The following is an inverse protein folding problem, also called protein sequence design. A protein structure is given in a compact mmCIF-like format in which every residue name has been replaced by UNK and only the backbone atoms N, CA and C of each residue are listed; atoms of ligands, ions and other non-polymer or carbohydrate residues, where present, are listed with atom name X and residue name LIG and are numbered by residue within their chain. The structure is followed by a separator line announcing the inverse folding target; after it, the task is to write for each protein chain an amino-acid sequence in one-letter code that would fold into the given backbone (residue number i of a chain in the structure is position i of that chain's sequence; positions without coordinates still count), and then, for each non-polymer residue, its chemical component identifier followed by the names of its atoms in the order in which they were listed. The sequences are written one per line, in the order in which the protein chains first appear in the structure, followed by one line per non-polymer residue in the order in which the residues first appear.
data_IF_947602468768
#
_entry.id   IF_947602468768
#
_cell.length_a   1.000
_cell.length_b   1.000
_cell.length_c   1.000
_cell.angle_alpha   90.00
_cell.angle_beta   90.00
_cell.angle_gamma   90.00
#
_symmetry.space_group_name_H-M   'P 1'
#
loop_
_entity.id
_entity.type
_entity.pdbx_description
1 polymer ?
#
# COMPACT_ATOMS: atom_id res chain seq x y z
N UNK A 1 41.91 12.99 3.21
CA UNK A 1 42.11 12.06 3.69
C UNK A 1 41.10 11.69 3.82
N UNK A 2 40.80 11.01 2.43
CA UNK A 2 41.49 10.08 1.73
C UNK A 2 42.26 9.38 1.89
N UNK A 3 41.44 7.63 2.67
CA UNK A 3 42.29 6.61 2.51
C UNK A 3 42.00 5.19 1.65
N UNK A 4 42.21 5.05 0.63
CA UNK A 4 41.63 4.19 -0.32
C UNK A 4 42.00 2.84 -0.35
N UNK A 5 41.25 1.82 0.30
CA UNK A 5 41.64 0.81 0.15
C UNK A 5 40.68 0.13 -1.38
N UNK A 6 41.22 0.71 -2.27
CA UNK A 6 41.40 -0.19 -3.63
C UNK A 6 42.51 -0.48 -3.72
N UNK A 7 42.56 -1.96 -4.06
CA UNK A 7 43.80 -2.81 -4.98
C UNK A 7 43.54 -3.98 -4.60
N UNK A 8 42.99 -4.87 -6.09
CA UNK A 8 42.90 -6.09 -5.91
C UNK A 8 41.81 -7.12 -5.81
N UNK A 9 41.17 -7.61 -6.98
CA UNK A 9 40.14 -8.31 -6.96
C UNK A 9 38.97 -8.41 -7.50
N UNK A 10 39.12 -7.65 -8.58
CA UNK A 10 38.03 -8.54 -10.16
C UNK A 10 36.12 -8.24 -9.68
N UNK A 11 35.59 -7.60 -10.47
CA UNK A 11 34.86 -7.49 -11.46
C UNK A 11 33.65 -8.42 -10.34
N UNK A 12 33.05 -8.08 -9.24
CA UNK A 12 32.34 -8.48 -8.27
C UNK A 12 31.03 -7.19 -7.84
N UNK A 13 31.38 -6.56 -8.40
CA UNK A 13 29.74 -5.49 -8.17
C UNK A 13 28.77 -6.07 -9.23
N UNK A 14 28.25 -7.15 -8.81
CA UNK A 14 26.64 -7.37 -9.65
C UNK A 14 25.66 -6.55 -8.98
N UNK A 15 25.48 -5.50 -9.85
CA UNK A 15 23.95 -4.68 -9.25
C UNK A 15 23.32 -5.05 -9.09
N UNK A 16 23.05 -5.15 -7.29
CA UNK A 16 22.02 -5.58 -6.80
C UNK A 16 20.84 -4.39 -7.10
N UNK A 17 20.28 -4.53 -8.32
CA UNK A 17 19.24 -3.37 -8.40
C UNK A 17 17.88 -4.71 -8.67
N UNK A 18 17.73 -4.88 -7.20
CA UNK A 18 16.81 -5.49 -6.62
C UNK A 18 15.47 -4.63 -7.46
N UNK A 19 14.88 -5.18 -8.18
CA UNK A 19 13.55 -4.86 -8.47
C UNK A 19 12.58 -5.08 -7.65
N UNK A 20 11.80 -4.26 -6.58
CA UNK A 20 10.92 -5.10 -5.76
C UNK A 20 9.88 -4.96 -7.30
N UNK A 21 9.41 -6.13 -7.44
CA UNK A 21 7.91 -6.75 -8.27
C UNK A 21 7.21 -5.87 -7.25
N UNK A 22 6.36 -4.73 -7.74
CA UNK A 22 5.28 -4.57 -6.80
C UNK A 22 4.18 -5.71 -6.87
N UNK A 23 4.29 -6.18 -6.18
CA UNK A 23 3.06 -7.44 -5.64
C UNK A 23 1.54 -6.52 -5.84
N UNK A 24 0.89 -6.42 -7.28
CA UNK A 24 -0.42 -5.87 -7.60
C UNK A 24 -1.52 -7.09 -6.87
N UNK A 25 -2.49 -6.19 -5.85
CA UNK A 25 -3.57 -7.06 -5.84
C UNK A 25 -3.95 -7.58 -6.79
N UNK A 26 -4.50 -8.82 -6.58
CA UNK A 26 -5.25 -9.54 -7.74
C UNK A 26 -6.61 -8.91 -8.38
N UNK A 27 -6.66 -8.18 -9.58
CA UNK A 27 -7.85 -7.68 -9.84
C UNK A 27 -9.38 -8.62 -9.25
N UNK A 28 -9.12 -9.92 -9.20
CA UNK A 28 -10.41 -10.49 -9.08
C UNK A 28 -11.03 -9.69 -7.36
N UNK A 29 -9.54 -9.15 -6.38
CA UNK A 29 -10.22 -8.68 -5.53
C UNK A 29 -10.83 -7.57 -5.47
N UNK A 30 -10.17 -6.49 -6.25
CA UNK A 30 -10.60 -5.41 -6.90
C UNK A 30 -12.25 -5.03 -7.29
N UNK A 31 -12.40 -6.43 -8.02
CA UNK A 31 -13.94 -6.31 -8.71
C UNK A 31 -15.08 -6.73 -7.78
N UNK A 32 -14.58 -6.96 -6.43
CA UNK A 32 -15.83 -7.65 -5.12
C UNK A 32 -16.72 -6.74 -5.01
N UNK A 33 -18.15 -7.05 -4.49
CA UNK A 33 -18.96 -6.01 -4.49
C UNK A 33 -18.86 -5.92 -3.65
N UNK A 34 -18.69 -4.14 -2.90
CA UNK A 34 -19.23 -4.10 -1.70
C UNK A 34 -20.50 -3.05 -1.54
N UNK A 35 -21.51 -3.42 -0.64
CA UNK A 35 -22.57 -3.10 -0.48
C UNK A 35 -22.81 -2.08 0.67
N UNK A 36 -23.16 -0.78 0.39
CA UNK A 36 -22.77 0.52 1.37
C UNK A 36 -23.81 0.37 2.07
N UNK A 37 -24.19 0.89 3.64
CA UNK A 37 -25.23 1.27 4.08
C UNK A 37 -26.73 1.76 3.49
N UNK A 38 -26.46 2.67 2.44
CA UNK A 38 -27.14 2.90 1.52
C UNK A 38 -28.36 1.83 1.07
N UNK A 39 -27.31 0.66 0.86
CA UNK A 39 -27.98 -0.06 -0.30
C UNK A 39 -27.17 -0.32 -1.49
N UNK A 40 -26.44 0.43 -1.79
CA UNK A 40 -25.84 1.09 -3.26
C UNK A 40 -24.56 0.27 -3.16
N UNK A 41 -24.20 -0.60 -4.31
CA UNK A 41 -23.19 -1.27 -4.60
C UNK A 41 -21.68 -0.42 -5.83
N UNK A 42 -20.70 -0.92 -4.89
CA UNK A 42 -19.19 -0.33 -5.49
C UNK A 42 -18.73 -1.41 -5.27
N UNK A 43 -17.35 -1.45 -6.31
CA UNK A 43 -16.00 -2.03 -6.39
C UNK A 43 -14.96 -1.49 -6.11
N UNK A 44 -14.21 -1.89 -6.07
CA UNK A 44 -12.82 -0.79 -5.84
C UNK A 44 -12.13 -0.54 -7.17
N UNK A 45 -12.10 -1.50 -8.43
CA UNK A 45 -12.01 -1.15 -9.75
C UNK A 45 -12.54 -0.13 -10.20
N UNK A 46 -13.48 0.56 -9.58
CA UNK A 46 -14.14 1.57 -10.26
C UNK A 46 -13.07 3.10 -9.95
N UNK A 47 -12.03 3.09 -9.02
CA UNK A 47 -11.42 3.99 -8.50
C UNK A 47 -10.23 3.94 -8.61
N UNK A 48 -9.88 2.72 -9.76
CA UNK A 48 -8.75 2.44 -10.17
C UNK A 48 -7.55 3.16 -11.15
N UNK A 49 -6.58 4.01 -10.95
CA UNK A 49 -6.33 4.89 -12.06
C UNK A 49 -6.63 6.39 -11.83
N UNK A 50 -7.76 6.64 -11.14
CA UNK A 50 -8.77 7.77 -11.09
C UNK A 50 -7.74 9.19 -9.72
N UNK A 51 -7.64 8.37 -8.86
CA UNK A 51 -7.06 9.01 -7.50
C UNK A 51 -6.61 7.82 -5.94
N UNK A 52 -5.69 8.07 -5.29
CA UNK A 52 -5.50 7.27 -4.14
C UNK A 52 -6.30 7.16 -3.48
N UNK A 53 -6.78 5.84 -3.18
CA UNK A 53 -7.95 5.44 -2.45
C UNK A 53 -6.93 4.66 -0.89
N UNK A 54 -7.43 5.33 0.20
CA UNK A 54 -7.33 4.26 1.46
C UNK A 54 -8.43 3.94 1.94
N UNK A 55 -8.06 2.77 2.16
CA UNK A 55 -8.88 2.04 2.61
C UNK A 55 -8.63 1.27 4.16
N UNK A 56 -9.50 1.67 5.20
CA UNK A 56 -9.78 1.14 6.45
C UNK A 56 -10.76 0.18 6.85
N UNK A 57 -10.37 -0.85 7.23
CA UNK A 57 -10.47 -1.64 7.84
C UNK A 57 -10.74 -1.90 9.31
N UNK A 58 -11.70 -1.83 9.58
CA UNK A 58 -12.04 -1.38 11.47
C UNK A 58 -13.73 -1.91 11.64
N UNK A 59 -14.65 -2.36 13.13
CA UNK A 59 -15.77 -2.62 13.40
C UNK A 59 -15.45 -1.62 14.48
N UNK A 60 -17.56 -2.33 15.21
CA UNK A 60 -17.71 -1.75 16.59
C UNK A 60 -16.92 -1.93 17.44
N UNK A 61 -16.39 -3.17 17.38
CA UNK A 61 -15.63 -3.93 18.35
C UNK A 61 -14.43 -3.95 18.53
N UNK A 62 -13.72 -3.11 17.64
CA UNK A 62 -12.53 -2.77 17.59
C UNK A 62 -12.21 -1.34 18.51
N UNK A 63 -11.40 -1.46 19.86
CA UNK A 63 -11.53 -0.74 20.52
C UNK A 63 -10.06 0.45 19.95
N UNK A 64 -9.03 -0.25 19.61
CA UNK A 64 -7.99 0.39 19.13
C UNK A 64 -8.46 1.41 17.72
N UNK A 65 -8.64 0.93 16.90
CA UNK A 65 -9.70 1.11 15.73
C UNK A 65 -10.37 2.85 15.65
N UNK A 66 -11.09 2.69 17.17
CA UNK A 66 -11.98 3.79 17.72
C UNK A 66 -11.42 4.43 18.36
N UNK A 67 -10.09 4.86 18.94
CA UNK A 67 -9.24 5.09 19.35
C UNK A 67 -8.69 6.27 18.33
N UNK A 68 -8.78 5.57 17.37
CA UNK A 68 -7.84 6.39 16.00
C UNK A 68 -8.37 7.13 15.40
N UNK A 69 -9.53 6.86 15.24
CA UNK A 69 -11.16 7.43 14.65
C UNK A 69 -11.10 9.37 14.25
N UNK A 70 -10.78 9.68 15.66
CA UNK A 70 -10.93 10.85 15.44
C UNK A 70 -9.66 12.15 15.13
N UNK A 71 -8.56 11.44 15.13
CA UNK A 71 -7.45 11.84 14.28
C UNK A 71 -7.47 11.70 12.78
N UNK A 72 -8.31 10.73 12.02
CA UNK A 72 -8.45 10.65 10.93
C UNK A 72 -9.63 11.25 10.13
N UNK A 73 -10.54 11.86 10.54
CA UNK A 73 -11.55 12.87 10.50
C UNK A 73 -11.05 13.95 9.73
N UNK A 74 -9.69 14.64 11.12
CA UNK A 74 -9.49 15.81 10.33
C UNK A 74 -8.00 15.99 9.55
N UNK A 75 -7.81 14.75 8.79
CA UNK A 75 -6.78 14.48 8.13
C UNK A 75 -7.22 14.80 6.56
N UNK A 76 -8.56 13.73 6.41
CA UNK A 76 -9.59 13.77 4.98
C UNK A 76 -10.02 15.01 4.87
#
# INVERSE_FOLDING_TARGET
MRIPFVTAGGLLAVILSGSAAAASLPDTMLQLPITFTSGERTSLAEYQGKKPVYLKFWASWCEPCQKEMPHFQYIQ
#
